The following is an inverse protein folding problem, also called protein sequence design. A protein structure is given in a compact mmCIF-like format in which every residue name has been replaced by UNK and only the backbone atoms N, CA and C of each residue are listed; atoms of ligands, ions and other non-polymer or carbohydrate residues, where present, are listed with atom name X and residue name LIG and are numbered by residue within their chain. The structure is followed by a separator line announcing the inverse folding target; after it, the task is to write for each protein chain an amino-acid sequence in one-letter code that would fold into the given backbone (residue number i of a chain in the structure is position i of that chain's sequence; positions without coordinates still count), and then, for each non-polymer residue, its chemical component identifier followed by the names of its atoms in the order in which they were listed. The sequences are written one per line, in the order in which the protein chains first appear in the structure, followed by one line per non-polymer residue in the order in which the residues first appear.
data_IF_122573181530
#
_entry.id   IF_122573181530
#
_cell.length_a   1.000
_cell.length_b   1.000
_cell.length_c   1.000
_cell.angle_alpha   90.00
_cell.angle_beta   90.00
_cell.angle_gamma   90.00
#
_symmetry.space_group_name_H-M   'P 1'
#
loop_
_entity.id
_entity.type
_entity.pdbx_description
1 polymer ?
#
# COMPACT_ATOMS: atom_id res chain seq x y z
N UNK A 1 18.93 -3.58 -2.50
CA UNK A 1 18.87 -2.94 -2.95
C UNK A 1 17.32 -1.92 -3.80
N UNK A 2 16.46 -2.94 -4.37
CA UNK A 2 15.47 -1.96 -5.32
C UNK A 2 14.71 -0.80 -4.00
N UNK A 3 14.88 -1.23 -2.63
CA UNK A 3 13.81 -0.47 -1.95
C UNK A 3 14.75 0.89 -1.59
N UNK A 4 15.70 0.19 -1.52
CA UNK A 4 16.64 1.67 -1.14
C UNK A 4 17.17 2.91 -2.13
N UNK A 5 16.63 2.38 -3.50
CA UNK A 5 16.82 2.95 -4.98
C UNK A 5 15.35 3.62 -4.86
N UNK A 6 14.33 3.61 -4.69
CA UNK A 6 13.14 3.75 -4.39
C UNK A 6 12.77 5.02 -3.43
N UNK A 7 13.62 4.03 -2.18
CA UNK A 7 13.81 5.79 -1.05
C UNK A 7 14.20 6.78 -1.06
N UNK A 8 14.99 6.41 -1.91
CA UNK A 8 16.14 7.69 -2.47
C UNK A 8 17.10 8.22 -1.95
N UNK A 9 17.42 9.26 -2.31
CA UNK A 9 19.05 9.95 -1.57
C UNK A 9 18.72 11.36 -0.55
N UNK A 10 19.92 11.51 0.43
CA UNK A 10 19.55 12.79 0.92
C UNK A 10 20.76 13.22 1.07
N UNK A 11 21.04 14.63 0.93
CA UNK A 11 22.28 15.22 1.52
C UNK A 11 22.56 15.36 2.67
N UNK A 12 23.53 15.19 3.58
CA UNK A 12 23.85 15.03 4.80
C UNK A 12 24.91 16.01 4.47
N UNK A 13 24.96 16.68 5.51
CA UNK A 13 26.40 18.22 5.75
C UNK A 13 26.73 17.76 7.46
N UNK A 14 28.46 17.41 6.68
CA UNK A 14 29.13 16.65 7.84
C UNK A 14 30.24 17.83 8.27
N UNK A 15 30.57 17.96 9.96
CA UNK A 15 31.35 19.10 9.98
C UNK A 15 32.37 18.51 10.46
N UNK A 16 33.59 18.61 9.73
CA UNK A 16 34.72 18.29 10.88
C UNK A 16 35.40 19.95 10.75
N UNK A 17 35.51 19.44 12.38
CA UNK A 17 36.38 20.06 13.46
C UNK A 17 38.19 20.02 13.50
N UNK A 18 38.63 20.38 12.91
CA UNK A 18 39.93 20.01 13.44
C UNK A 18 40.76 21.09 14.09
N UNK A 19 41.77 20.73 15.02
CA UNK A 19 42.20 21.97 15.92
C UNK A 19 44.01 21.48 16.00
N UNK A 20 44.64 22.22 15.74
CA UNK A 20 45.82 22.40 15.62
C UNK A 20 46.83 23.62 16.90
N UNK A 21 47.86 23.33 17.19
CA UNK A 21 48.35 23.94 17.91
C UNK A 21 48.18 25.32 17.98
N UNK A 22 47.81 26.03 17.02
CA UNK A 22 47.56 27.54 16.30
C UNK A 22 46.61 28.13 16.24
N UNK A 23 45.32 27.43 15.87
CA UNK A 23 43.91 27.36 15.34
C UNK A 23 43.20 26.18 15.15
N UNK A 24 42.00 26.71 15.19
CA UNK A 24 40.72 25.99 14.69
C UNK A 24 40.25 26.01 13.56
N UNK A 25 40.13 25.14 12.64
CA UNK A 25 39.54 24.77 11.13
C UNK A 25 38.03 24.37 11.18
N UNK A 26 37.21 24.63 10.73
CA UNK A 26 35.55 23.72 10.49
C UNK A 26 35.47 23.52 9.09
N UNK A 27 35.38 22.46 8.61
CA UNK A 27 35.37 22.24 6.98
C UNK A 27 33.86 21.61 7.05
N UNK A 28 32.88 21.86 6.11
CA UNK A 28 31.62 21.34 6.28
C UNK A 28 31.39 20.53 4.75
N UNK A 29 31.92 19.77 4.27
CA UNK A 29 31.01 18.85 3.32
C UNK A 29 30.29 18.29 3.21
N UNK A 30 29.34 18.44 1.98
CA UNK A 30 28.01 18.15 1.71
C UNK A 30 28.16 16.80 0.92
N UNK A 31 27.56 15.53 1.60
CA UNK A 31 27.83 14.20 0.59
C UNK A 31 26.22 13.68 0.19
N UNK A 32 26.21 13.23 -0.48
CA UNK A 32 25.05 12.77 -0.93
C UNK A 32 25.16 11.15 -0.15
N UNK A 33 24.21 10.54 0.50
CA UNK A 33 23.72 9.65 1.17
C UNK A 33 22.43 8.57 0.85
N UNK A 34 22.26 7.35 0.45
CA UNK A 34 20.97 6.78 0.40
C UNK A 34 20.24 7.43 1.83
N UNK A 35 18.87 7.62 1.30
CA UNK A 35 17.76 8.14 3.12
C UNK A 35 17.62 6.83 4.10
N UNK A 36 17.30 5.66 3.04
CA UNK A 36 17.60 4.19 3.60
C UNK A 36 18.51 3.26 2.84
N UNK A 37 19.52 2.31 3.61
CA UNK A 37 20.40 1.33 3.37
C UNK A 37 19.36 0.00 2.76
N UNK A 38 19.73 -0.37 2.22
CA UNK A 38 19.06 -1.80 1.80
C UNK A 38 19.52 -2.79 2.70
N UNK A 39 20.04 -2.78 3.69
CA UNK A 39 20.50 -3.47 5.04
C UNK A 39 19.44 -2.62 6.08
N UNK A 40 19.37 -1.73 6.32
CA UNK A 40 18.43 -0.64 7.22
C UNK A 40 16.93 -1.40 6.42
N UNK A 41 16.62 -1.08 5.59
CA UNK A 41 15.44 -2.19 4.61
C UNK A 41 15.11 -3.25 5.14
N UNK A 42 15.91 -4.04 5.36
CA UNK A 42 15.85 -5.52 5.76
C UNK A 42 15.84 -5.83 6.95
N UNK A 43 16.16 -4.91 8.06
CA UNK A 43 16.17 -4.52 9.34
C UNK A 43 15.22 -4.20 9.63
N UNK A 44 14.04 -3.71 8.96
CA UNK A 44 12.75 -2.96 10.10
C UNK A 44 12.06 -3.81 10.53
N UNK A 45 11.41 -3.32 11.62
CA UNK A 45 10.43 -3.74 12.29
C UNK A 45 9.43 -4.54 11.71
N UNK A 46 8.69 -5.79 12.64
CA UNK A 46 7.74 -6.36 11.50
C UNK A 46 6.61 -5.66 11.45
N UNK A 47 6.10 -4.67 12.07
CA UNK A 47 4.87 -3.53 12.47
C UNK A 47 5.29 -2.69 11.73
N UNK A 48 6.39 -2.16 10.99
CA UNK A 48 6.87 -1.19 10.50
C UNK A 48 6.57 -1.45 8.79
N UNK A 49 6.34 -0.36 7.85
CA UNK A 49 5.74 -0.44 6.25
C UNK A 49 6.40 0.80 5.77
N UNK A 50 6.57 0.49 4.46
CA UNK A 50 7.14 1.59 3.86
C UNK A 50 5.77 1.87 2.72
N UNK A 51 5.42 3.05 2.44
CA UNK A 51 4.19 3.09 1.88
C UNK A 51 4.85 4.42 0.64
N UNK A 52 4.51 4.06 -0.88
CA UNK A 52 5.35 4.71 -1.92
C UNK A 52 3.69 4.99 -2.50
N UNK A 53 3.71 6.10 -2.49
CA UNK A 53 2.70 7.00 -3.47
C UNK A 53 2.85 8.09 -4.14
N UNK A 54 2.47 8.11 -5.61
CA UNK A 54 3.25 8.84 -6.77
C UNK A 54 3.11 10.43 -6.12
N UNK A 55 4.08 11.19 -7.15
CA UNK A 55 4.47 12.26 -6.47
C UNK A 55 5.06 13.26 -4.81
N UNK A 56 5.22 11.65 -3.90
CA UNK A 56 5.06 11.66 -2.96
C UNK A 56 6.57 11.16 -2.33
N UNK A 57 6.82 12.10 -1.21
CA UNK A 57 8.28 11.23 -0.77
C UNK A 57 7.93 9.82 0.21
N UNK A 58 8.74 8.70 0.07
CA UNK A 58 8.71 7.31 1.00
C UNK A 58 8.20 7.58 2.22
N UNK A 59 6.64 7.34 2.79
CA UNK A 59 6.21 7.48 3.96
C UNK A 59 6.95 6.13 4.98
N UNK A 60 7.46 6.12 6.12
CA UNK A 60 7.70 5.64 7.00
C UNK A 60 6.84 5.08 8.05
N UNK A 61 5.74 4.43 8.07
CA UNK A 61 4.56 4.18 9.10
C UNK A 61 4.46 2.81 10.09
N UNK A 62 3.66 2.78 10.74
CA UNK A 62 4.06 1.52 11.76
C UNK A 62 2.57 1.37 11.46
N UNK A 63 2.49 -0.30 11.01
CA UNK A 63 0.92 -1.08 10.73
C UNK A 63 -0.24 -0.92 12.06
N UNK A 64 -0.96 -0.18 11.60
CA UNK A 64 -2.02 -0.24 12.91
C UNK A 64 -2.77 -1.68 13.16
N UNK A 65 -1.85 -1.86 14.60
CA UNK A 65 -2.67 -3.22 15.25
C UNK A 65 -4.78 -3.13 15.49
N UNK A 66 -5.45 -3.51 14.58
CA UNK A 66 -7.13 -3.45 14.48
C UNK A 66 -7.10 -3.47 15.70
N UNK A 67 -7.22 -4.17 16.67
CA UNK A 67 -7.68 -5.33 17.71
C UNK A 67 -7.04 -4.34 18.98
N UNK A 68 -5.96 -3.47 18.89
CA UNK A 68 -6.01 -2.34 20.20
C UNK A 68 -6.74 -1.13 20.04
N UNK A 69 -6.95 -0.80 18.79
CA UNK A 69 -7.41 0.36 18.90
C UNK A 69 -9.20 0.38 19.55
N UNK A 70 -9.03 1.36 20.03
CA UNK A 70 -10.49 1.68 20.92
C UNK A 70 -11.67 1.80 20.15
N UNK A 71 -11.65 2.37 18.68
CA UNK A 71 -12.72 2.04 17.65
C UNK A 71 -12.73 0.74 17.25
N UNK A 72 -11.65 0.02 17.52
CA UNK A 72 -12.33 -1.48 16.45
C UNK A 72 -12.59 -2.44 17.59
N UNK A 73 -12.08 -2.20 18.79
CA UNK A 73 -12.90 -2.99 20.14
C UNK A 73 -14.30 -2.21 20.27
N UNK A 74 -14.74 -0.99 19.96
CA UNK A 74 -15.84 -0.86 20.15
C UNK A 74 -16.74 -1.25 19.07
N UNK A 75 -16.40 -1.49 17.87
CA UNK A 75 -17.05 -2.44 16.67
C UNK A 75 -16.95 -3.53 16.99
N UNK A 76 -16.27 -4.41 17.52
CA UNK A 76 -16.61 -6.00 17.66
C UNK A 76 -17.30 -6.06 18.84
N UNK A 77 -18.18 -5.38 19.88
CA UNK A 77 -18.68 -5.61 20.71
C UNK A 77 -20.35 -5.79 20.40
N UNK A 78 -20.56 -5.18 18.72
CA UNK A 78 -21.21 -5.70 18.11
C UNK A 78 -21.84 -6.85 18.22
N UNK A 79 -22.75 -7.82 18.37
CA UNK A 79 -23.35 -8.99 18.28
C UNK A 79 -22.97 -9.50 16.67
N UNK A 80 -22.35 -10.07 16.43
CA UNK A 80 -23.09 -10.93 15.16
C UNK A 80 -24.19 -10.87 14.73
N UNK A 81 -24.56 -10.85 13.16
CA UNK A 81 -25.79 -11.47 13.27
C UNK A 81 -26.71 -12.81 12.89
N UNK A 82 -27.11 -13.06 13.76
CA UNK A 82 -27.77 -14.41 13.84
C UNK A 82 -27.62 -15.53 12.35
N UNK A 83 -28.13 -14.46 11.14
CA UNK A 83 -27.57 -15.26 10.09
C UNK A 83 -26.72 -14.52 9.28
N UNK A 84 -26.15 -15.65 8.99
CA UNK A 84 -24.79 -14.76 7.94
C UNK A 84 -24.89 -15.46 6.07
N UNK A 85 -25.27 -14.68 5.31
CA UNK A 85 -25.18 -14.92 3.84
C UNK A 85 -23.52 -14.69 3.92
N UNK A 86 -23.36 -16.18 4.19
CA UNK A 86 -21.86 -17.20 3.62
C UNK A 86 -21.82 -17.38 1.78
N UNK A 87 -20.99 -16.68 1.31
CA UNK A 87 -21.25 -16.75 0.49
C UNK A 87 -20.09 -18.16 -0.03
N UNK A 88 -20.71 -19.09 -0.57
CA UNK A 88 -20.11 -20.62 -0.73
C UNK A 88 -18.60 -19.66 -2.02
N UNK A 89 -17.69 -19.59 -1.42
CA UNK A 89 -16.34 -19.65 -2.36
C UNK A 89 -16.56 -21.37 -2.85
N UNK A 90 -16.97 -21.12 -4.44
CA UNK A 90 -16.45 -22.25 -5.35
C UNK A 90 -15.22 -23.18 -4.90
N UNK A 91 -14.63 -23.73 -4.10
CA UNK A 91 -13.47 -23.89 -4.00
C UNK A 91 -13.38 -25.11 -4.82
N UNK A 92 -13.04 -24.89 -6.45
CA UNK A 92 -12.63 -25.89 -7.33
C UNK A 92 -11.40 -26.41 -6.41
N UNK A 93 -11.39 -27.68 -6.57
CA UNK A 93 -10.04 -28.43 -5.65
C UNK A 93 -8.52 -28.19 -6.70
N UNK A 94 -8.12 -26.99 -6.43
CA UNK A 94 -6.83 -26.53 -7.05
C UNK A 94 -5.36 -27.38 -6.16
N UNK A 95 -5.29 -28.30 -6.36
CA UNK A 95 -3.66 -28.70 -6.24
C UNK A 95 -3.48 -29.49 -4.60
N UNK A 96 -3.76 -30.61 -4.22
CA UNK A 96 -3.00 -31.52 -3.41
C UNK A 96 -2.00 -32.19 -4.37
N UNK A 97 -0.74 -32.05 -4.10
CA UNK A 97 0.48 -33.11 -4.70
C UNK A 97 1.34 -31.96 -5.60
N UNK A 98 2.06 -31.02 -5.07
CA UNK A 98 3.65 -30.14 -5.44
C UNK A 98 4.61 -31.35 -5.03
N UNK A 99 4.37 -32.52 -4.78
CA UNK A 99 5.58 -33.53 -4.28
C UNK A 99 6.08 -34.42 -5.31
N UNK A 100 5.43 -34.84 -6.39
CA UNK A 100 6.09 -35.72 -7.41
C UNK A 100 6.15 -35.35 -9.12
N UNK A 101 6.31 -33.79 -9.57
CA UNK A 101 6.75 -33.97 -10.85
C UNK A 101 8.38 -33.05 -11.12
N UNK A 102 9.59 -34.18 -10.47
CA UNK A 102 10.66 -33.96 -11.04
C UNK A 102 11.25 -35.41 -11.19
N UNK A 103 11.09 -35.78 -12.29
CA UNK A 103 11.73 -37.23 -12.63
C UNK A 103 11.01 -37.38 -13.98
N UNK A 104 11.80 -36.74 -15.37
CA UNK A 104 11.84 -38.14 -16.44
C UNK A 104 11.32 -36.58 -17.57
N UNK A 105 11.95 -35.61 -17.51
CA UNK A 105 12.21 -35.00 -18.99
C UNK A 105 13.38 -35.37 -20.08
N UNK A 106 13.20 -36.47 -20.18
CA UNK A 106 14.08 -36.58 -21.15
C UNK A 106 13.14 -37.59 -22.45
N UNK A 107 13.05 -37.69 -23.63
CA UNK A 107 12.65 -37.94 -24.94
C UNK A 107 11.89 -37.31 -25.70
N UNK A 108 12.26 -36.06 -26.58
CA UNK A 108 11.43 -35.64 -27.63
C UNK A 108 11.75 -36.50 -29.10
N UNK A 109 10.43 -36.55 -29.77
CA UNK A 109 10.11 -36.42 -31.05
C UNK A 109 9.26 -37.68 -31.47
N UNK A 110 8.92 -37.17 -32.29
CA UNK A 110 7.27 -37.78 -33.43
C UNK A 110 6.42 -37.35 -32.96
N UNK A 111 5.00 -36.24 -34.31
CA UNK A 111 5.14 -36.48 -35.17
C UNK A 111 4.06 -35.10 -35.62
N UNK A 112 4.26 -34.14 -36.33
CA UNK A 112 3.14 -32.98 -36.38
C UNK A 112 1.60 -34.32 -37.67
N UNK A 113 0.77 -34.27 -37.52
CA UNK A 113 -0.61 -34.08 -38.35
C UNK A 113 -1.95 -33.93 -37.81
N UNK A 114 -2.43 -32.46 -38.74
CA UNK A 114 -3.27 -31.88 -39.74
C UNK A 114 -4.61 -32.94 -39.03
N UNK A 115 -5.88 -31.77 -38.19
CA UNK A 115 -7.48 -31.33 -39.33
C UNK A 115 -7.86 -30.62 -38.04
N UNK A 116 -8.46 -29.70 -38.75
CA UNK A 116 -9.08 -28.68 -38.07
C UNK A 116 -10.45 -28.94 -38.32
N UNK A 117 -11.74 -27.92 -37.79
CA UNK A 117 -12.19 -27.79 -36.79
C UNK A 117 -13.80 -28.04 -36.84
N UNK A 118 -14.64 -28.11 -36.36
CA UNK A 118 -16.07 -27.17 -36.44
C UNK A 118 -16.13 -25.83 -35.32
N UNK A 119 -16.84 -25.16 -35.71
CA UNK A 119 -17.82 -24.14 -34.88
C UNK A 119 -19.01 -24.51 -34.55
N UNK A 120 -18.76 -23.59 -33.53
CA UNK A 120 -20.30 -23.54 -32.56
C UNK A 120 -20.08 -21.90 -32.39
N UNK A 121 -20.93 -21.21 -32.59
CA UNK A 121 -20.71 -19.93 -32.14
C UNK A 121 -22.47 -19.83 -31.47
N UNK A 122 -22.18 -19.61 -30.08
CA UNK A 122 -23.37 -19.09 -29.43
C UNK A 122 -23.25 -17.45 -29.12
N UNK A 123 -23.66 -16.30 -29.76
CA UNK A 123 -23.92 -14.60 -29.69
C UNK A 123 -25.25 -15.03 -29.01
N UNK A 124 -25.09 -14.21 -27.82
CA UNK A 124 -25.64 -13.43 -26.79
C UNK A 124 -25.12 -11.92 -26.32
N UNK A 125 -25.98 -11.14 -27.61
CA UNK A 125 -25.73 -9.55 -27.29
C UNK A 125 -26.35 -9.26 -26.06
N UNK A 126 -25.91 -8.50 -24.96
CA UNK A 126 -26.51 -8.28 -23.98
C UNK A 126 -26.50 -6.22 -24.66
N UNK A 127 -27.62 -5.92 -24.30
CA UNK A 127 -27.80 -4.47 -24.14
C UNK A 127 -27.09 -3.07 -23.57
N UNK A 128 -26.41 -2.51 -23.73
CA UNK A 128 -25.52 -1.70 -22.93
C UNK A 128 -26.67 0.02 -22.30
N UNK A 129 -26.91 -0.66 -21.14
CA UNK A 129 -27.57 0.40 -20.26
C UNK A 129 -28.24 0.14 -18.83
N UNK A 130 -27.81 -0.71 -18.87
CA UNK A 130 -28.56 -1.09 -17.01
C UNK A 130 -27.39 -2.11 -16.05
N UNK A 131 -26.63 -1.47 -16.08
CA UNK A 131 -24.94 -1.59 -15.30
C UNK A 131 -24.86 -0.05 -14.32
N UNK A 132 -25.08 0.21 -13.08
CA UNK A 132 -24.80 1.12 -12.32
C UNK A 132 -26.42 1.69 -11.53
N UNK A 133 -27.04 1.14 -11.47
CA UNK A 133 -28.48 1.53 -10.33
C UNK A 133 -28.02 1.18 -9.12
N UNK A 134 -26.83 0.46 -8.41
CA UNK A 134 -26.79 0.11 -7.50
C UNK A 134 -25.75 0.88 -6.32
N UNK A 135 -25.44 2.32 -7.33
CA UNK A 135 -24.74 3.67 -6.28
C UNK A 135 -25.43 4.89 -6.72
N UNK A 136 -26.81 4.75 -5.71
CA UNK A 136 -27.25 5.92 -5.63
C UNK A 136 -27.21 6.42 -3.85
N UNK A 137 -25.85 7.04 -3.82
CA UNK A 137 -25.88 7.29 -2.85
C UNK A 137 -26.25 8.66 -2.36
N UNK A 138 -27.66 8.76 -1.36
CA UNK A 138 -27.83 9.74 -1.32
C UNK A 138 -26.71 11.05 -0.52
N UNK A 139 -26.59 12.45 -1.21
CA UNK A 139 -25.54 13.60 -0.73
C UNK A 139 -27.03 14.26 0.03
N UNK A 140 -27.44 14.23 0.72
CA UNK A 140 -27.74 14.85 2.23
C UNK A 140 -26.88 16.06 1.81
N UNK A 141 -27.28 17.28 1.51
CA UNK A 141 -26.39 18.74 1.88
C UNK A 141 -26.58 19.34 3.31
N UNK A 142 -25.35 19.03 3.90
CA UNK A 142 -25.62 19.77 5.26
C UNK A 142 -25.10 20.74 4.89
N UNK A 143 -25.85 21.81 5.27
CA UNK A 143 -25.32 23.14 5.28
C UNK A 143 -24.92 23.50 6.83
N UNK A 144 -24.25 23.19 7.28
CA UNK A 144 -23.33 23.40 8.43
C UNK A 144 -23.66 24.94 8.86
N UNK A 145 -23.88 25.24 10.18
CA UNK A 145 -24.23 26.53 10.84
C UNK A 145 -23.04 27.65 10.46
N UNK A 146 -23.14 28.49 9.89
CA UNK A 146 -22.36 29.90 9.62
C UNK A 146 -21.92 30.19 10.77
N UNK A 147 -21.47 29.81 11.66
CA UNK A 147 -20.86 31.15 12.69
C UNK A 147 -19.03 30.70 12.82
N UNK A 148 -18.56 31.55 12.06
CA UNK A 148 -17.17 31.80 12.55
C UNK A 148 -17.30 33.38 13.29
N UNK A 149 -17.02 33.52 14.63
CA UNK A 149 -16.41 34.85 15.29
C UNK A 149 -15.11 35.50 14.59
N UNK A 150 -15.69 36.92 14.19
CA UNK A 150 -15.11 37.70 13.75
C UNK A 150 -13.29 37.87 14.14
N UNK A 151 -12.53 38.10 13.51
CA UNK A 151 -11.17 38.37 13.53
C UNK A 151 -10.77 39.54 14.27
N UNK A 152 -11.66 40.39 14.85
CA UNK A 152 -11.56 41.64 15.42
C UNK A 152 -11.03 41.69 17.13
N UNK A 153 -11.96 40.50 17.70
CA UNK A 153 -12.07 40.83 19.00
C UNK A 153 -10.76 39.64 20.01
N UNK A 154 -9.39 39.55 18.88
CA UNK A 154 -8.35 38.69 19.96
C UNK A 154 -7.21 40.25 19.83
N UNK A 155 -7.37 41.33 20.13
CA UNK A 155 -6.77 42.37 20.13
C UNK A 155 -6.93 43.16 21.42
N UNK A 156 -7.73 42.68 22.87
CA UNK A 156 -7.90 43.28 23.64
C UNK A 156 -7.39 42.21 25.17
N UNK A 157 -6.79 41.43 24.99
CA UNK A 157 -6.87 39.99 25.56
C UNK A 157 -5.52 39.96 26.61
N UNK A 158 -4.74 41.12 26.35
CA UNK A 158 -3.30 41.54 26.81
C UNK A 158 -3.29 42.98 27.68
N UNK A 159 -3.85 43.64 28.41
CA UNK A 159 -3.35 44.02 29.59
C UNK A 159 -3.77 43.55 30.62
#
# INVERSE_FOLDING_TARGET
EEISRLVGQTSVRHAHRTQSGGGASVSEPETGRPLMTPDEARCMAVDEVLIFARGQHPIRARLLSYHKQRYFRRLSAIKPPAESDRIERDTAPEVATAAQVERQSESATTTPETLAPPAKQLNMQSKPGEQLSFLKFAVESANGPSDAPSVEDAKERLL
#
